data_IF_219583682417
#
_entry.id   IF_219583682417
#
_cell.length_a   1.000
_cell.length_b   1.000
_cell.length_c   1.000
_cell.angle_alpha   90.00
_cell.angle_beta   90.00
_cell.angle_gamma   90.00
#
_symmetry.space_group_name_H-M   'P 1'
#
loop_
_entity.id
_entity.type
_entity.pdbx_description
1 polymer ?
#
# COMPACT_ATOMS: atom_id res chain seq x y z
N UNK A 1 18.46 20.57 4.31
CA UNK A 1 17.87 19.11 4.44
C UNK A 1 18.94 18.48 3.64
N UNK A 2 19.30 17.21 3.81
CA UNK A 2 20.11 15.87 3.02
C UNK A 2 19.36 15.75 2.05
N UNK A 3 19.64 15.64 1.22
CA UNK A 3 19.01 14.77 -0.02
C UNK A 3 19.10 13.49 0.19
N UNK A 4 17.56 12.86 -0.27
CA UNK A 4 17.72 11.25 -0.22
C UNK A 4 17.92 10.95 -1.33
N UNK A 5 18.99 10.21 -1.59
CA UNK A 5 19.59 8.93 -2.81
C UNK A 5 18.32 8.72 -3.20
N UNK A 6 18.17 8.32 -4.39
CA UNK A 6 17.58 7.78 -5.12
C UNK A 6 17.84 6.72 -5.91
N UNK A 7 17.58 5.59 -6.07
CA UNK A 7 18.19 4.53 -7.02
C UNK A 7 16.75 4.19 -7.39
N UNK A 8 17.45 3.80 -9.35
CA UNK A 8 16.41 3.45 -10.08
C UNK A 8 16.03 1.52 -9.38
N UNK A 9 14.86 1.22 -10.48
CA UNK A 9 14.02 0.16 -9.87
C UNK A 9 15.16 -1.07 -10.57
N UNK A 10 15.72 -1.19 -11.46
CA UNK A 10 16.58 -1.90 -12.34
C UNK A 10 17.48 -2.41 -11.53
N UNK A 11 17.89 -1.31 -10.67
CA UNK A 11 19.37 -1.34 -9.86
C UNK A 11 19.23 -2.18 -8.63
N UNK A 12 17.72 -1.39 -7.93
CA UNK A 12 17.90 -2.76 -6.59
C UNK A 12 17.48 -3.98 -6.50
N UNK A 13 16.66 -4.27 -8.20
CA UNK A 13 16.19 -5.85 -8.69
C UNK A 13 17.77 -6.48 -8.33
N UNK A 14 19.07 -5.80 -8.61
CA UNK A 14 20.36 -6.31 -9.16
C UNK A 14 21.14 -6.22 -7.44
N UNK A 15 20.71 -5.41 -7.14
CA UNK A 15 21.29 -5.23 -5.66
C UNK A 15 20.81 -6.29 -4.74
N UNK A 16 19.35 -6.60 -5.02
CA UNK A 16 18.98 -7.77 -4.57
C UNK A 16 18.94 -8.98 -4.91
N UNK A 17 19.11 -9.29 -5.93
CA UNK A 17 19.45 -11.02 -6.42
C UNK A 17 20.91 -10.83 -5.82
N UNK A 18 22.05 -9.82 -6.26
CA UNK A 18 23.33 -10.39 -5.71
C UNK A 18 22.68 -10.38 -3.89
N UNK A 19 22.13 -9.78 -3.00
CA UNK A 19 21.95 -10.24 -1.62
C UNK A 19 21.38 -11.64 -1.74
N UNK A 20 20.75 -12.40 -2.19
CA UNK A 20 20.68 -12.99 -2.36
C UNK A 20 21.40 -14.61 -2.52
N UNK A 21 22.26 -14.15 -2.89
CA UNK A 21 23.86 -15.07 -3.34
C UNK A 21 24.73 -14.73 -2.27
N UNK A 22 24.62 -13.41 -1.85
CA UNK A 22 25.54 -13.28 -0.50
C UNK A 22 25.33 -13.16 0.46
N UNK A 23 26.04 -14.47 1.49
CA UNK A 23 25.96 -14.15 2.79
C UNK A 23 26.38 -13.41 3.58
N UNK A 24 26.89 -12.08 3.13
CA UNK A 24 27.29 -11.33 3.42
C UNK A 24 26.94 -9.74 3.25
N UNK A 25 25.83 -9.27 4.18
CA UNK A 25 25.07 -8.09 3.48
C UNK A 25 26.05 -6.60 3.40
N UNK A 26 26.96 -6.70 4.65
CA UNK A 26 27.52 -5.88 5.17
C UNK A 26 28.29 -5.42 4.17
N UNK A 27 29.46 -6.44 3.56
CA UNK A 27 30.68 -6.20 2.43
C UNK A 27 29.80 -5.85 0.86
N UNK A 28 28.51 -6.24 1.14
CA UNK A 28 28.01 -5.93 -0.64
C UNK A 28 27.27 -4.24 0.19
N UNK A 29 27.07 -3.98 0.65
CA UNK A 29 26.42 -2.57 0.96
C UNK A 29 28.32 -1.20 1.04
N UNK A 30 29.58 -1.91 1.39
CA UNK A 30 30.38 -1.34 1.16
C UNK A 30 30.79 -0.94 -0.53
N UNK A 31 30.78 -2.00 -0.64
CA UNK A 31 31.11 -2.26 -2.44
C UNK A 31 30.25 -1.43 -3.34
N UNK A 32 29.19 -1.21 -2.69
CA UNK A 32 27.88 -0.53 -3.44
C UNK A 32 27.76 1.05 -3.25
N UNK A 33 28.23 1.59 -1.94
CA UNK A 33 28.06 2.58 -1.17
C UNK A 33 26.96 2.58 -0.84
N UNK A 34 26.47 1.53 -0.70
CA UNK A 34 24.83 1.22 0.19
C UNK A 34 25.06 1.25 1.57
N UNK A 35 23.97 1.65 2.30
CA UNK A 35 23.78 0.87 3.46
C UNK A 35 23.36 -0.27 3.56
N UNK A 36 23.67 -0.97 4.64
CA UNK A 36 23.43 -2.21 4.93
C UNK A 36 21.92 -2.30 4.81
N UNK A 37 21.26 -1.76 6.28
CA UNK A 37 20.06 -1.72 6.23
C UNK A 37 18.78 -1.62 5.10
N UNK A 38 19.28 -0.51 4.06
CA UNK A 38 18.43 -0.36 2.74
C UNK A 38 18.47 -1.72 2.06
N UNK A 39 19.60 -2.61 2.02
CA UNK A 39 19.40 -4.10 1.48
C UNK A 39 18.93 -4.49 1.48
N UNK A 40 18.57 -4.90 3.31
CA UNK A 40 17.67 -5.65 3.88
C UNK A 40 16.46 -5.47 3.66
N UNK A 41 16.05 -4.34 3.72
CA UNK A 41 15.12 -3.52 3.43
C UNK A 41 14.65 -4.18 2.08
N UNK A 42 14.96 -4.11 1.05
CA UNK A 42 14.78 -3.74 -0.48
C UNK A 42 14.45 -5.93 -0.22
N UNK A 43 15.15 -6.73 0.60
CA UNK A 43 15.45 -7.70 0.12
C UNK A 43 14.41 -8.29 0.81
N UNK A 44 13.97 -7.57 2.16
CA UNK A 44 11.60 -7.98 2.67
C UNK A 44 11.32 -7.52 1.02
N UNK A 45 11.38 -6.44 0.70
CA UNK A 45 10.23 -6.42 0.21
C UNK A 45 9.99 -6.99 -1.85
N UNK A 46 10.97 -7.62 -1.73
CA UNK A 46 11.47 -8.30 -2.59
C UNK A 46 10.89 -9.38 -2.44
N UNK A 47 10.98 -10.41 -1.38
CA UNK A 47 10.64 -11.87 -0.79
C UNK A 47 9.00 -11.84 -0.83
N UNK A 48 8.45 -10.48 -0.45
CA UNK A 48 7.17 -9.93 0.07
C UNK A 48 6.22 -10.44 -1.08
N UNK A 49 6.52 -9.39 -1.93
CA UNK A 49 5.72 -8.88 -3.35
C UNK A 49 6.28 -9.54 -4.80
N UNK A 50 7.85 -9.87 -4.49
CA UNK A 50 8.06 -10.54 -5.97
C UNK A 50 8.36 -9.35 -6.71
N UNK A 51 9.35 -9.80 -8.19
CA UNK A 51 9.84 -8.86 -8.84
C UNK A 51 8.76 -7.70 -9.47
N UNK A 52 7.91 -7.92 -9.60
CA UNK A 52 6.99 -7.29 -10.28
C UNK A 52 6.03 -6.46 -8.97
N UNK A 53 6.53 -6.62 -8.07
CA UNK A 53 5.52 -5.87 -7.04
C UNK A 53 6.26 -5.02 -6.31
N UNK A 54 7.60 -5.44 -6.27
CA UNK A 54 8.79 -4.65 -5.71
C UNK A 54 9.23 -3.50 -5.63
N UNK A 55 9.51 -2.69 -4.51
CA UNK A 55 9.47 -1.06 -4.47
C UNK A 55 8.14 -0.26 -5.35
N UNK A 56 7.27 -0.54 -5.11
CA UNK A 56 5.92 0.56 -5.70
C UNK A 56 6.36 1.93 -5.44
N UNK A 57 7.37 2.65 -4.35
CA UNK A 57 7.74 3.70 -3.82
C UNK A 57 7.22 4.43 -2.46
N UNK A 58 6.80 5.89 -2.57
CA UNK A 58 6.48 6.06 -1.11
C UNK A 58 5.33 6.03 -1.24
N UNK A 59 4.38 5.32 -0.35
CA UNK A 59 2.97 5.42 -0.17
C UNK A 59 1.94 5.09 -0.71
N UNK A 60 2.85 4.18 -1.76
CA UNK A 60 1.85 3.06 -2.94
C UNK A 60 2.27 1.20 -2.23
N UNK A 61 1.03 0.72 -2.37
CA UNK A 61 0.69 -0.12 -2.10
C UNK A 61 1.49 -1.12 -3.05
N UNK A 62 2.05 -2.30 -2.75
CA UNK A 62 2.50 -3.32 -3.46
C UNK A 62 1.55 -4.67 -3.96
N UNK A 63 0.06 -4.00 -4.13
CA UNK A 63 -0.77 -4.83 -5.30
C UNK A 63 -1.22 -4.70 -6.54
N UNK A 64 -1.10 -6.36 -6.74
CA UNK A 64 -1.75 -6.57 -8.35
C UNK A 64 -2.51 -5.82 -8.73
N UNK A 65 -2.68 -5.61 -9.60
CA UNK A 65 -3.75 -5.18 -10.53
C UNK A 65 -5.58 -5.39 -10.37
N UNK A 66 -5.45 -6.74 -10.09
CA UNK A 66 -6.48 -7.60 -9.51
C UNK A 66 -6.94 -6.64 -7.84
N UNK A 67 -6.16 -7.37 -7.06
CA UNK A 67 -6.17 -6.35 -5.62
C UNK A 67 -6.25 -4.90 -5.74
N UNK A 68 -6.01 -4.07 -6.62
CA UNK A 68 -6.08 -2.74 -6.33
C UNK A 68 -7.11 -2.59 -7.08
N UNK A 69 -8.50 -3.05 -7.76
CA UNK A 69 -9.36 -2.95 -8.04
C UNK A 69 -10.40 -3.69 -7.47
N UNK A 70 -10.10 -4.69 -6.66
CA UNK A 70 -10.58 -5.59 -5.60
C UNK A 70 -11.16 -3.99 -4.16
N UNK A 71 -9.88 -3.73 -4.33
CA UNK A 71 -9.80 -2.88 -2.99
C UNK A 71 -10.56 -1.25 -3.31
N UNK A 72 -10.34 -0.63 -4.67
CA UNK A 72 -11.52 -0.08 -5.40
C UNK A 72 -13.18 -0.57 -4.97
N UNK A 73 -13.15 -1.51 -5.49
CA UNK A 73 -14.85 -2.08 -5.58
C UNK A 73 -14.76 -2.01 -4.26
N UNK A 74 -14.60 -2.77 -3.09
CA UNK A 74 -14.66 -2.53 -2.07
C UNK A 74 -15.08 -0.94 -1.36
N UNK A 75 -14.49 -0.19 -1.44
CA UNK A 75 -14.35 1.32 -1.54
C UNK A 75 -15.90 1.55 -1.79
N UNK A 76 -16.08 1.22 -2.96
CA UNK A 76 -16.98 1.82 -3.61
C UNK A 76 -18.41 1.17 -2.94
N UNK A 77 -18.81 -0.29 -3.05
CA UNK A 77 -19.65 -0.68 -2.04
C UNK A 77 -19.70 -0.01 -0.72
N UNK A 78 -18.60 0.06 0.40
CA UNK A 78 -18.60 0.49 1.42
C UNK A 78 -19.29 2.46 1.17
N UNK A 79 -19.11 3.03 0.60
CA UNK A 79 -19.35 4.35 0.34
C UNK A 79 -21.06 3.97 0.16
N UNK A 80 -21.26 3.16 -0.94
CA UNK A 80 -22.64 2.92 -1.45
C UNK A 80 -23.52 2.64 -0.24
N UNK A 81 -23.19 1.79 0.52
CA UNK A 81 -24.00 1.08 1.65
C UNK A 81 -23.99 2.59 2.72
N UNK A 82 -23.08 3.63 3.27
CA UNK A 82 -23.14 4.35 3.91
C UNK A 82 -24.14 4.61 3.27
N UNK A 83 -24.38 5.38 2.19
CA UNK A 83 -25.23 6.50 1.82
C UNK A 83 -26.71 5.91 1.68
N UNK A 84 -26.79 4.40 1.24
CA UNK A 84 -28.19 4.32 1.82
C UNK A 84 -28.72 3.75 3.26
N UNK A 85 -27.81 3.27 4.09
CA UNK A 85 -28.16 3.72 5.67
C UNK A 85 -28.26 5.25 6.12
N UNK A 86 -27.58 6.29 5.86
CA UNK A 86 -27.87 7.71 5.94
C UNK A 86 -29.30 7.91 5.20
N UNK A 87 -29.85 7.54 3.91
CA UNK A 87 -31.13 8.00 3.43
C UNK A 87 -32.04 6.85 4.29
N UNK A 88 -31.81 5.85 4.49
CA UNK A 88 -32.91 4.98 6.00
C UNK A 88 -33.05 5.72 6.97
N UNK A 89 -31.75 6.04 8.00
CA UNK A 89 -31.76 6.92 9.16
C UNK A 89 -32.81 8.02 8.75
N UNK A 90 -32.64 9.28 7.71
CA UNK A 90 -33.27 10.35 7.50
C UNK A 90 -34.81 10.10 7.70
N UNK A 91 -35.14 8.87 6.55
CA UNK A 91 -36.61 8.64 6.25
C UNK A 91 -37.39 8.67 7.93
N UNK A 92 -36.64 7.45 8.25
CA UNK A 92 -37.14 7.05 9.60
C UNK A 92 -37.29 8.22 10.60
N UNK A 93 -36.23 9.13 11.15
CA UNK A 93 -36.42 10.83 11.55
C UNK A 93 -37.96 11.32 10.87
N UNK A 94 -37.70 11.39 9.76
CA UNK A 94 -39.05 12.43 9.22
C UNK A 94 -40.58 11.26 9.04
N UNK A 95 -40.23 10.44 9.28
CA UNK A 95 -41.58 9.25 9.48
C UNK A 95 -42.19 9.25 10.78
N UNK A 96 -41.07 9.24 12.13
CA UNK A 96 -41.38 9.98 13.52
C UNK A 96 -41.57 10.82 13.81
N UNK A 97 -41.62 12.39 12.90
CA UNK A 97 -41.68 13.61 13.16
C UNK A 97 -43.49 13.48 12.76
N UNK A 98 -43.73 13.00 11.96
CA UNK A 98 -45.49 13.27 11.43
C UNK A 98 -46.46 12.95 12.52
N UNK A 99 -46.23 11.88 13.48
CA UNK A 99 -47.01 11.27 14.51
C UNK A 99 -46.96 12.55 15.31
N UNK A 100 -45.99 13.40 15.87
CA UNK A 100 -46.63 13.92 16.82
C UNK A 100 -47.08 15.46 16.66
N UNK A 101 -47.70 15.94 14.89
CA UNK A 101 -48.62 16.69 15.21
C UNK A 101 -50.06 16.48 14.90
N UNK A 102 -50.76 15.96 15.92
CA UNK A 102 -52.34 15.49 15.95
C UNK A 102 -52.59 15.79 17.82
N UNK A 103 -52.80 17.13 18.06
CA UNK A 103 -53.16 17.22 18.89
C UNK A 103 -54.29 18.79 18.64
#
# INVERSE_FOLDING_TARGET
>A
MKTRRKYDRQFKLEVVNRSLECNNIDKLGEELSIHPDMISRWRREFLKSGEKLSFPGNGKEALSQEEQELRRLRKELADSRLETQILKKAIHIFSLGDTTSIK
#
